data_IF_299657265341
#
_entry.id   IF_299657265341
#
_cell.length_a   1.000
_cell.length_b   1.000
_cell.length_c   1.000
_cell.angle_alpha   90.00
_cell.angle_beta   90.00
_cell.angle_gamma   90.00
#
_symmetry.space_group_name_H-M   'P 1'
#
loop_
_entity.id
_entity.type
_entity.pdbx_description
1 polymer ?
#
# COMPACT_ATOMS: atom_id res chain seq x y z
N UNK A 1 -17.17 -0.41 -0.98
CA UNK A 1 -15.78 0.14 -0.89
C UNK A 1 -15.29 0.90 0.21
N UNK A 2 -14.00 0.74 1.10
CA UNK A 2 -14.08 1.83 1.68
C UNK A 2 -13.11 2.33 1.29
N UNK A 3 -13.55 3.96 1.37
CA UNK A 3 -12.76 5.06 0.52
C UNK A 3 -11.93 6.17 1.26
N UNK A 4 -12.27 6.60 2.42
CA UNK A 4 -11.14 6.92 3.76
C UNK A 4 -10.48 6.19 4.41
N UNK A 5 -8.95 6.93 4.26
CA UNK A 5 -8.54 5.39 5.46
C UNK A 5 -7.49 6.55 6.90
N UNK A 6 -8.20 6.42 8.36
CA UNK A 6 -8.66 4.99 8.15
C UNK A 6 -10.37 5.10 8.12
N UNK A 7 -10.93 4.59 7.84
CA UNK A 7 -12.53 4.23 7.79
C UNK A 7 -13.37 4.73 8.81
N UNK A 8 -14.49 5.70 8.32
CA UNK A 8 -15.61 5.97 9.35
C UNK A 8 -16.17 4.91 9.95
N UNK A 9 -15.84 5.06 11.49
CA UNK A 9 -17.06 3.99 12.75
C UNK A 9 -18.36 4.24 11.58
N UNK A 10 -18.90 4.73 10.80
CA UNK A 10 -20.25 4.92 10.84
C UNK A 10 -20.58 4.15 9.05
N UNK A 11 -19.35 3.21 8.28
CA UNK A 11 -18.89 2.63 7.36
C UNK A 11 -20.12 1.69 7.48
N UNK A 12 -21.26 1.20 6.75
CA UNK A 12 -21.80 -0.17 6.76
C UNK A 12 -20.75 -1.37 6.62
N UNK A 13 -19.92 -1.13 6.05
CA UNK A 13 -19.11 -2.27 6.31
C UNK A 13 -18.11 -2.77 7.35
N UNK A 14 -18.32 -1.85 8.25
CA UNK A 14 -17.22 -1.90 9.57
C UNK A 14 -19.12 -2.51 10.70
N UNK A 15 -20.34 -2.29 10.27
CA UNK A 15 -21.13 -2.70 11.42
C UNK A 15 -21.30 -4.24 11.74
N UNK A 16 -21.82 -4.81 12.79
CA UNK A 16 -21.52 -5.69 13.30
C UNK A 16 -22.22 -6.45 12.68
N UNK A 17 -22.28 -8.28 12.73
CA UNK A 17 -22.98 -9.03 11.83
C UNK A 17 -23.03 -9.40 10.43
N UNK A 18 -21.90 -8.87 9.87
CA UNK A 18 -21.68 -9.94 8.93
C UNK A 18 -20.88 -10.86 8.68
N UNK A 19 -21.25 -11.86 8.23
CA UNK A 19 -20.89 -13.07 8.53
C UNK A 19 -19.56 -13.26 7.35
N UNK A 20 -19.65 -12.93 6.78
CA UNK A 20 -19.06 -13.63 5.17
C UNK A 20 -18.17 -12.09 4.78
N UNK A 21 -17.79 -11.22 5.36
CA UNK A 21 -16.77 -10.35 5.63
C UNK A 21 -15.88 -10.28 6.35
N UNK A 22 -14.42 -10.33 5.71
CA UNK A 22 -13.71 -9.57 6.41
C UNK A 22 -12.89 -8.06 6.27
N UNK A 23 -12.64 -7.58 7.32
CA UNK A 23 -11.80 -6.51 6.85
C UNK A 23 -10.64 -6.21 7.10
N UNK A 24 -9.38 -5.92 6.22
CA UNK A 24 -8.24 -5.56 6.78
C UNK A 24 -7.70 -4.58 6.90
N UNK A 25 -7.48 -4.09 7.78
CA UNK A 25 -6.60 -2.44 7.59
C UNK A 25 -5.38 -2.33 6.65
N UNK A 26 -5.68 -2.19 5.39
CA UNK A 26 -4.74 -2.02 4.61
C UNK A 26 -3.38 -2.59 4.55
N UNK A 27 -3.42 -3.94 5.44
CA UNK A 27 -1.84 -4.32 5.38
C UNK A 27 -1.29 -5.44 4.60
N UNK A 28 -1.92 -5.30 3.38
CA UNK A 28 -1.62 -6.50 2.44
C UNK A 28 -0.47 -6.44 1.72
N UNK A 29 0.31 -5.72 2.19
CA UNK A 29 1.81 -5.39 2.20
C UNK A 29 2.50 -5.22 2.86
N UNK A 30 2.06 -5.73 4.32
CA UNK A 30 2.80 -5.46 5.85
C UNK A 30 3.61 -6.29 6.38
N UNK A 31 4.32 -7.02 5.48
CA UNK A 31 5.23 -8.46 5.23
C UNK A 31 6.78 -7.26 5.31
N UNK A 32 7.51 -8.20 5.75
CA UNK A 32 8.75 -7.47 5.53
C UNK A 32 9.56 -7.54 4.51
N UNK A 33 8.98 -8.59 3.71
CA UNK A 33 9.84 -8.74 2.28
C UNK A 33 9.31 -7.80 1.50
N UNK A 34 7.59 -7.56 1.40
CA UNK A 34 7.54 -6.28 0.76
C UNK A 34 8.24 -5.04 1.17
N UNK A 35 8.08 -4.56 2.86
CA UNK A 35 9.14 -3.66 2.88
C UNK A 35 10.46 -3.56 2.24
N UNK A 36 11.44 -4.54 2.42
CA UNK A 36 12.63 -4.72 1.85
C UNK A 36 12.63 -4.60 0.44
N UNK A 37 11.44 -5.24 -0.70
CA UNK A 37 11.39 -4.66 -1.56
C UNK A 37 11.10 -3.45 -2.13
N UNK A 38 10.53 -2.98 -1.43
CA UNK A 38 10.14 -1.30 -1.87
C UNK A 38 11.69 -0.64 -1.60
N UNK A 39 12.01 -0.54 -0.39
CA UNK A 39 13.78 0.29 0.09
C UNK A 39 14.89 -0.34 -1.16
N UNK A 40 15.07 -1.58 -1.91
CA UNK A 40 15.71 -1.86 -2.73
C UNK A 40 14.96 -0.98 -4.19
N UNK A 41 14.05 -1.24 -4.39
CA UNK A 41 13.50 -0.46 -5.63
C UNK A 41 13.54 0.77 -5.94
N UNK A 42 13.55 1.72 -4.24
CA UNK A 42 14.09 2.86 -4.24
C UNK A 42 15.33 3.30 -4.83
N UNK A 43 16.43 2.61 -3.51
CA UNK A 43 17.68 2.44 -4.39
C UNK A 43 18.07 2.71 -5.67
N UNK A 44 17.63 1.53 -6.10
CA UNK A 44 17.60 1.59 -7.39
C UNK A 44 17.22 2.78 -8.38
N UNK A 45 16.02 3.18 -8.10
CA UNK A 45 15.50 4.47 -8.97
C UNK A 45 16.61 5.27 -8.68
N UNK A 46 16.84 6.00 -7.74
CA UNK A 46 17.86 6.75 -6.62
C UNK A 46 19.14 6.93 -7.96
N UNK A 47 19.83 5.83 -8.14
CA UNK A 47 21.03 5.62 -8.50
C UNK A 47 21.08 5.74 -10.19
N UNK A 48 19.63 5.15 -10.60
CA UNK A 48 19.35 5.24 -11.65
C UNK A 48 19.05 6.70 -12.33
N UNK A 49 18.40 7.42 -11.33
CA UNK A 49 18.03 9.08 -11.38
C UNK A 49 19.47 9.79 -11.50
N UNK A 50 20.56 9.69 -10.96
CA UNK A 50 21.82 10.58 -10.71
C UNK A 50 22.81 9.75 -11.85
N UNK A 51 22.67 8.67 -12.48
CA UNK A 51 23.37 8.78 -13.85
C UNK A 51 22.60 9.23 -15.30
N UNK A 52 21.43 9.74 -15.37
CA UNK A 52 20.55 10.13 -16.33
C UNK A 52 19.97 9.19 -17.06
N UNK A 53 19.65 8.02 -16.50
CA UNK A 53 18.64 7.19 -16.97
C UNK A 53 17.43 6.41 -16.00
N UNK A 54 16.89 7.36 -16.02
CA UNK A 54 15.84 7.01 -14.95
C UNK A 54 14.87 6.35 -14.99
N UNK A 55 14.10 5.64 -14.20
CA UNK A 55 13.98 4.42 -14.22
C UNK A 55 12.42 4.49 -13.31
N UNK A 56 11.52 3.67 -13.49
CA UNK A 56 10.08 3.95 -12.93
C UNK A 56 9.53 5.05 -12.82
N UNK A 57 9.60 5.91 -13.96
CA UNK A 57 9.13 7.49 -14.14
C UNK A 57 7.35 7.55 -14.51
N UNK A 58 6.71 8.31 -13.67
CA UNK A 58 5.14 8.61 -14.04
C UNK A 58 5.47 9.85 -14.84
N UNK A 59 4.65 11.02 -15.42
CA UNK A 59 4.56 11.65 -15.94
C UNK A 59 3.71 12.68 -15.12
#
# INVERSE_FOLDING_TARGET
MLTSEPPRDDNPLLAPGLPRLIVTPHSAWGSREARQRIVGQLTENAKAFFVGAPTRQVN
#
